data_IF_140964610151
#
_entry.id   IF_140964610151
#
_cell.length_a   1.000
_cell.length_b   1.000
_cell.length_c   1.000
_cell.angle_alpha   90.00
_cell.angle_beta   90.00
_cell.angle_gamma   90.00
#
_symmetry.space_group_name_H-M   'P 1'
#
loop_
_entity.id
_entity.type
_entity.pdbx_description
1 polymer ?
#
# COMPACT_ATOMS: atom_id res chain seq x y z
N UNK A 1 -37.18 26.16 -7.04
CA UNK A 1 -36.48 27.10 -6.21
C UNK A 1 -36.12 25.77 -5.78
N UNK A 2 -35.03 24.65 -5.90
CA UNK A 2 -34.64 23.62 -5.05
C UNK A 2 -33.98 23.73 -4.18
N UNK A 3 -33.88 23.85 -3.26
CA UNK A 3 -32.62 24.06 -2.06
C UNK A 3 -31.58 22.81 -2.16
N UNK A 4 -30.56 23.52 -2.41
CA UNK A 4 -28.79 22.86 -2.35
C UNK A 4 -28.77 22.43 -0.97
N UNK A 5 -29.18 21.19 -0.43
CA UNK A 5 -28.77 20.58 0.93
C UNK A 5 -27.00 20.13 0.68
N UNK A 6 -26.41 21.49 1.12
CA UNK A 6 -24.78 21.20 1.34
C UNK A 6 -24.91 19.97 2.16
N UNK A 7 -23.78 18.92 1.94
CA UNK A 7 -23.15 17.83 2.46
C UNK A 7 -23.08 18.25 3.80
N UNK A 8 -24.03 17.18 4.59
CA UNK A 8 -23.79 17.35 5.81
C UNK A 8 -22.31 17.14 6.32
N UNK A 9 -21.70 17.35 7.55
CA UNK A 9 -20.23 17.43 7.85
C UNK A 9 -20.59 16.48 8.95
N UNK A 10 -20.75 15.33 8.22
CA UNK A 10 -20.67 14.12 9.31
C UNK A 10 -19.42 14.56 10.27
N UNK A 11 -19.20 14.90 11.28
CA UNK A 11 -18.10 14.98 12.33
C UNK A 11 -16.93 13.86 12.47
N UNK A 12 -15.96 13.66 11.33
CA UNK A 12 -14.88 12.29 11.57
C UNK A 12 -14.59 12.03 12.51
N UNK A 13 -14.57 10.96 13.29
CA UNK A 13 -14.08 10.63 14.25
C UNK A 13 -12.91 11.13 14.50
N UNK A 14 -12.28 12.19 15.89
CA UNK A 14 -11.22 12.24 16.28
C UNK A 14 -10.30 11.31 16.51
N UNK A 15 -8.86 12.07 15.58
CA UNK A 15 -7.49 11.34 15.53
C UNK A 15 -7.73 10.74 16.87
N UNK A 16 -6.46 9.54 16.90
CA UNK A 16 -5.94 8.48 18.16
C UNK A 16 -5.00 9.09 18.44
N UNK A 17 -5.35 9.79 19.22
CA UNK A 17 -3.78 10.55 20.24
C UNK A 17 -3.17 9.80 21.43
N UNK A 18 -1.80 9.20 21.16
CA UNK A 18 -1.28 8.99 22.74
C UNK A 18 0.00 10.33 22.90
N UNK A 19 -0.66 10.46 23.67
CA UNK A 19 0.86 10.90 24.65
C UNK A 19 2.17 10.41 25.10
N UNK A 20 3.07 9.88 24.98
CA UNK A 20 4.47 9.50 26.04
C UNK A 20 5.00 10.09 26.46
N UNK A 21 5.07 9.99 27.92
CA UNK A 21 5.63 10.89 28.82
C UNK A 21 7.23 11.72 28.50
N UNK A 22 7.63 12.59 28.06
CA UNK A 22 8.23 13.36 27.15
C UNK A 22 9.01 12.78 25.85
N UNK A 23 8.27 12.30 25.34
CA UNK A 23 8.40 11.84 24.13
C UNK A 23 8.05 12.63 22.70
N UNK A 24 6.83 13.85 22.88
CA UNK A 24 5.75 14.22 22.12
C UNK A 24 4.42 12.99 21.78
N UNK A 25 3.93 13.72 21.08
CA UNK A 25 2.56 13.38 20.63
C UNK A 25 2.30 12.90 19.42
N UNK A 26 1.85 11.90 19.55
CA UNK A 26 1.65 10.46 18.15
C UNK A 26 0.19 10.82 17.87
N UNK A 27 0.28 10.85 16.41
CA UNK A 27 -1.62 11.20 16.33
C UNK A 27 -1.34 10.08 14.70
N UNK A 28 -2.31 9.23 15.12
CA UNK A 28 -3.05 8.36 13.94
C UNK A 28 -3.91 8.88 13.19
N UNK A 29 -4.14 9.71 11.91
CA UNK A 29 -5.08 10.01 10.77
C UNK A 29 -6.44 9.39 11.02
N UNK A 30 -6.03 8.16 10.52
CA UNK A 30 -7.30 6.90 10.64
C UNK A 30 -7.00 5.42 10.91
N UNK A 31 -7.71 5.66 12.07
CA UNK A 31 -7.57 4.05 12.89
C UNK A 31 -9.12 3.47 12.57
N UNK A 32 -9.88 3.91 11.70
CA UNK A 32 -11.35 3.28 11.30
C UNK A 32 -10.63 1.62 10.76
N UNK A 33 -9.75 1.46 10.09
CA UNK A 33 -9.41 0.12 10.07
C UNK A 33 -9.27 -0.85 11.28
N UNK A 34 -8.54 -0.07 12.04
CA UNK A 34 -8.43 -0.92 13.46
C UNK A 34 -9.27 -1.30 13.99
N UNK A 35 -10.58 -0.71 13.91
CA UNK A 35 -11.81 -1.19 14.75
C UNK A 35 -12.19 -2.11 14.20
N UNK A 36 -12.17 -2.93 13.06
CA UNK A 36 -12.78 -4.21 12.22
C UNK A 36 -11.47 -5.25 12.55
N UNK A 37 -10.61 -5.11 13.25
CA UNK A 37 -9.75 -6.07 13.61
C UNK A 37 -10.50 -6.50 14.54
N UNK A 38 -10.50 -8.09 14.48
CA UNK A 38 -10.91 -9.43 14.77
C UNK A 38 -9.82 -10.09 15.28
N UNK A 39 -9.95 -11.34 15.81
CA UNK A 39 -9.43 -12.45 16.01
C UNK A 39 -9.55 -13.15 14.59
N UNK A 40 -10.57 -13.48 13.98
CA UNK A 40 -11.03 -13.99 13.00
C UNK A 40 -10.15 -13.69 11.63
N UNK A 41 -10.17 -12.25 11.43
CA UNK A 41 -9.71 -11.58 10.54
C UNK A 41 -7.96 -11.75 10.97
N UNK A 42 -7.39 -11.71 11.96
CA UNK A 42 -6.11 -11.83 12.29
C UNK A 42 -5.61 -13.31 11.95
N UNK A 43 -6.11 -14.36 11.51
CA UNK A 43 -6.19 -15.94 11.62
C UNK A 43 -6.03 -16.08 9.86
N UNK A 44 -6.40 -15.43 8.84
CA UNK A 44 -6.79 -15.11 7.63
C UNK A 44 -5.06 -14.69 7.24
N UNK A 45 -5.27 -15.61 6.00
CA UNK A 45 -3.87 -15.31 5.17
C UNK A 45 -3.41 -13.90 4.98
N UNK A 46 -4.37 -13.36 4.50
CA UNK A 46 -4.46 -11.97 4.31
C UNK A 46 -5.94 -10.77 4.80
N UNK A 47 -5.84 -9.91 5.41
CA UNK A 47 -7.42 -8.96 5.10
C UNK A 47 -7.00 -7.82 5.05
N UNK A 48 -8.10 -7.58 3.53
CA UNK A 48 -8.16 -6.18 2.95
C UNK A 48 -9.53 -5.13 4.19
N UNK A 49 -9.24 -4.06 4.69
CA UNK A 49 -10.00 -3.61 5.54
C UNK A 49 -10.32 -2.40 4.55
N UNK A 50 -11.96 -1.64 5.14
CA UNK A 50 -12.87 -1.24 4.53
C UNK A 50 -11.68 0.33 4.46
N UNK A 51 -12.22 0.66 2.96
CA UNK A 51 -11.70 1.51 3.13
C UNK A 51 -12.46 2.90 2.82
N UNK A 52 -11.61 4.10 3.32
CA UNK A 52 -12.47 5.68 3.69
C UNK A 52 -12.87 6.58 1.97
N UNK A 53 -13.71 7.25 2.08
CA UNK A 53 -14.11 8.04 0.99
C UNK A 53 -12.75 9.14 1.08
N UNK A 54 -11.99 9.10 -0.19
CA UNK A 54 -11.10 9.80 -0.38
C UNK A 54 -11.30 11.24 -0.40
N UNK A 55 -10.94 12.31 -0.48
CA UNK A 55 -11.45 13.24 -1.15
C UNK A 55 -10.30 13.99 -1.99
N UNK A 56 -11.08 14.56 -3.12
CA UNK A 56 -10.29 14.56 -4.61
C UNK A 56 -9.96 16.58 -4.09
N UNK A 57 -9.08 16.67 -4.23
CA UNK A 57 -8.57 18.37 -4.32
C UNK A 57 -7.06 18.99 -5.05
N UNK A 58 -6.83 19.58 -5.14
CA UNK A 58 -5.42 20.14 -5.66
C UNK A 58 -5.14 19.96 -3.95
N UNK A 59 -3.62 19.95 -3.82
CA UNK A 59 -2.73 19.73 -3.14
C UNK A 59 -1.87 21.09 -3.35
N UNK A 60 -2.18 22.32 -2.12
CA UNK A 60 -1.52 23.53 -2.17
C UNK A 60 0.35 22.89 -1.98
N UNK A 61 0.69 23.11 -2.38
CA UNK A 61 2.29 23.29 -2.75
C UNK A 61 2.66 24.69 -1.67
N UNK A 62 3.54 24.53 -0.59
CA UNK A 62 3.72 25.98 0.27
C UNK A 62 5.12 26.10 -0.26
N UNK A 63 5.99 27.45 -0.26
CA UNK A 63 6.67 27.74 -0.71
C UNK A 63 8.12 27.10 -0.25
N UNK A 64 8.68 27.11 -0.78
CA UNK A 64 10.21 26.34 -0.53
C UNK A 64 10.75 24.93 -0.77
N UNK A 65 9.78 24.04 -1.04
CA UNK A 65 9.62 22.24 -1.40
C UNK A 65 8.89 21.76 -2.33
N UNK A 66 9.33 21.36 -3.17
CA UNK A 66 8.83 20.94 -4.38
C UNK A 66 8.91 19.35 -4.42
N UNK A 67 8.93 18.88 -3.27
CA UNK A 67 9.05 17.56 -3.15
C UNK A 67 7.47 16.88 -2.78
N UNK A 68 7.34 15.53 -3.27
CA UNK A 68 5.96 15.28 -2.96
C UNK A 68 6.01 14.97 -1.99
N UNK A 69 5.19 15.21 -1.10
CA UNK A 69 4.70 14.43 0.50
C UNK A 69 5.76 15.91 1.67
N UNK A 70 6.78 16.61 0.73
CA UNK A 70 7.38 17.43 1.23
C UNK A 70 6.72 18.31 2.54
N UNK A 71 7.39 18.50 3.79
CA UNK A 71 6.85 19.94 4.28
C UNK A 71 7.67 20.86 3.68
N UNK A 72 6.85 22.01 3.53
CA UNK A 72 7.73 23.27 3.50
C UNK A 72 8.13 24.01 4.81
N UNK A 73 8.45 25.30 5.01
CA UNK A 73 9.25 25.77 6.04
C UNK A 73 7.94 27.17 5.79
N UNK A 74 7.64 27.33 7.00
CA UNK A 74 7.10 28.25 7.52
C UNK A 74 7.63 29.55 8.26
N UNK A 75 8.91 29.13 8.26
CA UNK A 75 10.08 29.96 9.29
C UNK A 75 10.31 29.03 10.84
N UNK A 76 11.17 29.64 11.57
CA UNK A 76 11.68 28.28 12.57
C UNK A 76 10.89 28.51 13.44
N UNK A 77 9.82 29.32 13.92
CA UNK A 77 8.82 29.62 15.10
C UNK A 77 7.71 28.69 14.76
N UNK A 78 7.41 28.03 13.38
CA UNK A 78 6.34 27.38 13.14
C UNK A 78 6.62 25.73 13.08
N UNK A 79 6.35 24.91 13.90
CA UNK A 79 5.63 23.43 13.57
C UNK A 79 5.40 23.43 12.06
N UNK A 80 6.01 22.56 11.48
CA UNK A 80 5.21 22.01 10.02
C UNK A 80 5.12 20.56 9.60
N UNK A 81 4.50 19.92 9.61
CA UNK A 81 4.41 18.13 9.15
C UNK A 81 4.27 17.71 7.87
N UNK A 82 4.58 17.04 7.53
CA UNK A 82 4.48 16.58 5.98
C UNK A 82 2.91 16.46 6.02
N UNK A 83 2.61 16.23 4.51
CA UNK A 83 1.29 16.37 4.58
C UNK A 83 0.51 14.67 4.73
N UNK A 84 -0.67 14.43 5.09
CA UNK A 84 -0.80 12.87 4.89
C UNK A 84 -1.05 12.50 3.65
N UNK A 85 -0.75 11.41 3.08
CA UNK A 85 -0.89 10.63 1.65
C UNK A 85 -2.05 10.92 1.15
N UNK A 86 -1.92 11.90 0.11
CA UNK A 86 -3.08 12.53 -1.04
C UNK A 86 -3.54 10.85 -1.62
N UNK A 87 -5.09 10.81 -1.62
CA UNK A 87 -5.99 10.12 -2.40
C UNK A 87 -6.33 9.28 -1.26
N UNK A 88 -6.71 7.78 -2.02
CA UNK A 88 -7.32 6.72 -1.19
C UNK A 88 -6.11 5.85 -0.46
N UNK A 89 -6.26 5.81 1.12
CA UNK A 89 -5.25 5.07 1.53
C UNK A 89 -5.77 3.68 2.34
N UNK A 90 -5.24 2.20 1.48
CA UNK A 90 -5.66 1.18 1.69
C UNK A 90 -5.01 0.61 2.73
N UNK A 91 -5.61 -0.24 3.70
CA UNK A 91 -4.62 -0.70 5.00
C UNK A 91 -5.10 -2.12 4.56
N UNK A 92 -4.05 -3.09 4.64
CA UNK A 92 -4.24 -4.45 4.41
C UNK A 92 -3.59 -5.29 5.96
N UNK A 93 -4.10 -6.20 5.99
CA UNK A 93 -2.82 -7.11 7.25
C UNK A 93 -2.89 -8.69 6.36
N UNK A 94 -1.73 -8.76 6.22
CA UNK A 94 -0.88 -10.11 5.88
C UNK A 94 -0.43 -10.83 6.97
N UNK A 95 -0.68 -11.99 7.59
CA UNK A 95 -0.41 -13.05 8.71
C UNK A 95 1.10 -13.34 8.32
N UNK A 96 0.90 -14.16 7.62
CA UNK A 96 3.06 -14.78 7.40
C UNK A 96 3.39 -13.54 5.86
N UNK A 97 4.96 -13.35 5.77
CA UNK A 97 5.63 -12.55 5.00
C UNK A 97 5.91 -13.54 3.55
N UNK A 98 5.03 -13.01 2.81
CA UNK A 98 5.64 -13.71 0.96
C UNK A 98 6.81 -13.87 1.00
N UNK A 99 7.45 -15.19 0.90
CA UNK A 99 8.96 -15.26 0.57
C UNK A 99 8.74 -16.39 -0.78
N UNK A 100 10.01 -15.92 -1.02
CA UNK A 100 10.39 -17.41 -2.58
C UNK A 100 10.37 -18.45 -2.35
N UNK A 101 10.61 -19.25 -3.20
CA UNK A 101 10.99 -20.82 -3.00
C UNK A 101 12.55 -20.68 -2.51
N UNK A 102 13.52 -19.68 -2.62
CA UNK A 102 14.85 -19.66 -2.38
C UNK A 102 14.88 -19.62 -1.12
N UNK A 103 14.21 -18.58 -0.54
CA UNK A 103 14.16 -18.03 0.95
C UNK A 103 13.38 -19.33 1.93
N UNK A 104 12.30 -20.05 1.25
CA UNK A 104 11.76 -21.16 2.22
C UNK A 104 12.89 -21.97 2.28
N UNK A 105 13.31 -22.47 1.07
CA UNK A 105 14.08 -23.27 1.21
C UNK A 105 15.73 -23.77 2.54
N UNK A 106 16.06 -22.35 2.25
CA UNK A 106 16.91 -21.66 3.08
C UNK A 106 16.50 -21.53 4.87
N UNK A 107 15.43 -21.20 4.89
CA UNK A 107 14.70 -21.01 6.32
C UNK A 107 14.71 -23.02 7.09
N UNK A 108 14.33 -23.63 5.80
CA UNK A 108 14.07 -25.16 6.08
C UNK A 108 15.55 -25.88 6.41
N UNK A 109 16.44 -25.08 5.43
CA UNK A 109 18.16 -26.08 6.00
C UNK A 109 18.77 -25.05 6.89
N UNK A 110 18.73 -23.74 7.40
CA UNK A 110 18.83 -23.73 8.84
C UNK A 110 18.01 -24.62 9.99
N UNK A 111 16.96 -24.94 9.66
CA UNK A 111 16.49 -25.06 11.07
C UNK A 111 16.94 -26.77 11.28
N UNK A 112 17.03 -27.68 9.94
CA UNK A 112 17.59 -28.94 9.96
C UNK A 112 19.18 -28.42 10.55
N UNK A 113 20.22 -27.87 10.20
CA UNK A 113 21.23 -27.42 10.45
C UNK A 113 21.04 -26.99 12.04
N UNK A 114 20.33 -26.45 12.75
CA UNK A 114 20.23 -26.43 13.91
C UNK A 114 19.76 -27.67 14.92
N UNK A 115 19.02 -28.62 13.96
CA UNK A 115 19.26 -29.86 14.77
C UNK A 115 20.34 -30.97 14.56
N UNK A 116 20.80 -30.69 13.59
CA UNK A 116 21.66 -31.91 13.06
C UNK A 116 22.07 -32.62 12.25
N UNK A 117 20.57 -32.40 11.55
CA UNK A 117 20.43 -33.14 10.41
C UNK A 117 20.80 -32.78 9.02
N UNK A 118 20.75 -34.10 7.99
CA UNK A 118 21.98 -33.44 6.92
C UNK A 118 20.76 -32.54 5.79
N UNK A 119 21.53 -31.39 5.21
CA UNK A 119 20.36 -30.63 4.57
C UNK A 119 20.41 -31.50 2.88
N UNK A 120 19.44 -32.03 2.87
CA UNK A 120 19.35 -32.77 1.26
C UNK A 120 19.89 -31.51 0.09
N UNK A 121 20.21 -32.25 -1.26
CA UNK A 121 20.47 -31.01 -2.11
C UNK A 121 19.53 -30.76 -2.76
N UNK A 122 18.92 -29.93 -3.54
CA UNK A 122 18.10 -29.42 -3.97
C UNK A 122 17.53 -29.98 -5.13
N UNK A 123 18.82 -30.32 -6.53
CA UNK A 123 18.99 -30.33 -7.50
C UNK A 123 18.97 -29.27 -8.06
N UNK A 124 19.40 -29.96 -9.25
CA UNK A 124 19.75 -28.68 -10.53
C UNK A 124 18.43 -28.03 -10.42
N UNK A 125 17.13 -28.59 -10.88
CA UNK A 125 16.14 -27.96 -11.80
C UNK A 125 15.32 -27.32 -10.62
N UNK A 126 15.14 -27.44 -9.76
CA UNK A 126 14.76 -26.44 -8.35
C UNK A 126 15.53 -25.15 -8.34
N UNK A 127 17.16 -25.57 -7.89
CA UNK A 127 17.79 -24.34 -8.30
C UNK A 127 17.87 -23.20 -9.45
N UNK A 128 17.57 -24.18 -10.69
CA UNK A 128 17.09 -23.26 -12.31
C UNK A 128 15.76 -22.35 -11.63
N UNK A 129 14.66 -22.90 -11.26
CA UNK A 129 13.69 -22.29 -11.04
C UNK A 129 13.71 -21.28 -9.81
N UNK A 130 14.66 -21.47 -8.64
CA UNK A 130 14.54 -20.04 -7.82
C UNK A 130 15.02 -19.32 -8.37
N UNK A 131 16.39 -19.58 -9.23
CA UNK A 131 16.70 -18.51 -10.10
C UNK A 131 16.49 -17.52 -11.24
N UNK A 132 15.17 -18.35 -11.96
CA UNK A 132 14.20 -17.15 -12.27
C UNK A 132 12.94 -17.10 -11.66
N UNK A 133 12.53 -17.26 -10.30
CA UNK A 133 11.35 -16.86 -9.87
C UNK A 133 11.50 -15.59 -9.63
N UNK A 134 10.02 -14.95 -10.33
CA UNK A 134 9.99 -13.40 -9.77
C UNK A 134 9.60 -13.00 -8.40
N UNK A 135 10.27 -12.28 -7.54
CA UNK A 135 10.00 -11.77 -6.30
C UNK A 135 8.27 -11.74 -5.94
N UNK A 136 8.18 -12.39 -5.30
CA UNK A 136 6.49 -11.78 -4.64
C UNK A 136 6.03 -10.74 -4.51
N UNK A 137 4.92 -10.92 -4.68
CA UNK A 137 4.61 -9.19 -4.65
C UNK A 137 3.14 -9.02 -4.07
N UNK A 138 2.60 -7.95 -3.17
CA UNK A 138 0.96 -7.84 -2.78
C UNK A 138 0.98 -6.59 -3.94
N UNK A 139 -0.65 -7.09 -4.44
CA UNK A 139 -0.82 -5.90 -5.90
C UNK A 139 -2.35 -5.76 -5.57
N UNK A 140 -2.72 -4.73 -5.25
CA UNK A 140 -3.90 -3.95 -5.18
C UNK A 140 -4.34 -3.33 -6.34
N UNK A 141 -5.60 -3.65 -6.89
CA UNK A 141 -6.18 -3.58 -8.03
C UNK A 141 -7.32 -2.49 -7.96
N UNK A 142 -7.42 -1.58 -8.44
CA UNK A 142 -8.19 -0.43 -8.15
C UNK A 142 -8.94 -0.90 -9.62
N UNK A 143 -10.43 -1.22 -9.46
CA UNK A 143 -11.43 -0.56 -11.20
C UNK A 143 -12.44 0.45 -10.76
N UNK A 144 -13.16 0.63 -11.61
CA UNK A 144 -13.96 1.51 -11.75
C UNK A 144 -15.00 0.84 -11.32
N UNK A 145 -16.85 1.13 -11.74
CA UNK A 145 -17.95 1.09 -11.91
C UNK A 145 -18.44 0.42 -13.17
N UNK A 146 -17.24 0.26 -13.93
CA UNK A 146 -18.15 -0.85 -15.39
C UNK A 146 -16.66 -1.61 -15.25
N UNK A 147 -15.69 -2.23 -13.82
CA UNK A 147 -14.78 -3.43 -13.92
C UNK A 147 -13.80 -3.07 -14.12
N UNK A 148 -13.43 -2.14 -15.22
CA UNK A 148 -12.29 -1.61 -16.00
C UNK A 148 -10.99 -1.61 -14.89
N UNK A 149 -9.43 -1.94 -15.30
CA UNK A 149 -9.04 -1.59 -14.25
C UNK A 149 -8.55 -0.12 -14.38
N UNK A 150 -8.26 0.54 -13.26
CA UNK A 150 -8.20 1.99 -13.23
C UNK A 150 -6.20 1.83 -12.97
N UNK A 151 -6.10 1.38 -11.99
CA UNK A 151 -4.49 1.19 -11.36
C UNK A 151 -4.11 -0.07 -10.70
N UNK A 152 -2.58 -0.43 -10.79
CA UNK A 152 -1.99 -1.32 -10.01
C UNK A 152 -1.24 -1.05 -9.24
N UNK A 153 -1.07 -0.97 -7.87
CA UNK A 153 -0.54 -0.58 -7.13
C UNK A 153 0.31 -1.92 -5.93
N UNK A 154 1.82 -1.69 -6.06
CA UNK A 154 2.60 -3.03 -5.35
C UNK A 154 2.57 -2.52 -4.25
N UNK A 155 1.92 -3.18 -2.88
CA UNK A 155 2.21 -2.80 -1.67
C UNK A 155 3.53 -3.91 -0.73
N UNK A 156 3.47 -3.63 0.38
CA UNK A 156 4.46 -4.14 1.41
C UNK A 156 4.31 -5.23 1.35
N UNK A 157 5.31 -6.77 1.50
CA UNK A 157 5.03 -8.12 1.53
C UNK A 157 5.27 -8.54 2.84
N UNK A 158 5.58 -8.19 3.72
CA UNK A 158 6.06 -8.33 5.02
C UNK A 158 5.12 -8.68 6.24
N UNK A 159 4.77 -9.88 7.11
CA UNK A 159 3.97 -9.65 7.93
C UNK A 159 3.70 -8.67 8.24
N UNK A 160 1.98 -8.40 9.17
CA UNK A 160 1.64 -7.22 9.49
C UNK A 160 0.43 -6.38 9.01
N UNK A 161 0.71 -5.42 9.42
CA UNK A 161 -0.40 -4.33 8.82
C UNK A 161 0.54 -2.89 7.96
N UNK A 162 -0.24 -2.82 6.75
CA UNK A 162 0.59 -2.19 5.69
C UNK A 162 -0.14 -1.07 5.52
N UNK A 163 -0.35 -0.06 5.06
CA UNK A 163 -0.62 1.10 4.37
C UNK A 163 0.06 1.51 2.96
N UNK A 164 -0.95 1.51 1.71
CA UNK A 164 -0.60 1.67 0.82
C UNK A 164 -2.08 2.99 0.27
N UNK A 165 -1.20 4.33 -0.21
CA UNK A 165 -2.11 5.51 -0.89
C UNK A 165 -2.49 5.23 -2.82
N UNK A 166 -3.31 4.82 -3.07
CA UNK A 166 -3.85 5.37 -4.52
C UNK A 166 -4.11 6.67 -4.93
N UNK A 167 -3.15 7.56 -5.54
CA UNK A 167 -3.24 8.99 -5.80
C UNK A 167 -4.09 9.54 -6.71
N UNK A 168 -5.14 9.05 -6.79
CA UNK A 168 -6.42 8.97 -7.83
C UNK A 168 -6.22 9.49 -9.17
N UNK A 169 -5.20 8.80 -9.83
CA UNK A 169 -4.14 8.81 -10.83
C UNK A 169 -4.41 7.18 -11.91
N UNK A 170 -4.94 7.28 -13.06
CA UNK A 170 -4.24 6.16 -13.77
C UNK A 170 -3.46 6.28 -14.31
N UNK A 171 -2.58 4.69 -14.48
CA UNK A 171 -1.66 4.54 -14.81
C UNK A 171 -1.12 5.88 -15.90
N UNK A 172 0.55 5.85 -15.67
CA UNK A 172 1.11 6.59 -16.78
C UNK A 172 1.01 5.88 -18.03
N UNK A 173 0.62 6.94 -19.03
CA UNK A 173 1.16 6.06 -20.45
C UNK A 173 2.39 6.70 -21.33
N UNK A 174 3.43 6.40 -20.75
CA UNK A 174 4.88 6.47 -21.10
C UNK A 174 4.72 5.17 -21.82
N UNK A 175 4.93 5.32 -23.19
CA UNK A 175 5.94 4.28 -23.88
C UNK A 175 6.63 3.67 -23.64
N UNK A 176 6.94 2.29 -23.69
CA UNK A 176 7.82 1.60 -23.19
C UNK A 176 8.95 1.70 -23.90
N UNK A 177 10.09 2.07 -23.15
CA UNK A 177 11.44 2.27 -24.17
C UNK A 177 12.40 1.18 -23.59
N UNK A 178 13.44 0.42 -24.70
CA UNK A 178 14.35 -0.21 -24.46
C UNK A 178 15.27 0.05 -23.35
N UNK A 179 15.63 1.15 -23.46
CA UNK A 179 16.89 2.36 -23.06
C UNK A 179 16.01 2.46 -21.34
N UNK A 180 16.97 2.75 -19.83
CA UNK A 180 16.74 3.15 -18.95
C UNK A 180 16.02 4.48 -19.23
N UNK A 181 15.47 5.01 -18.96
CA UNK A 181 15.28 6.84 -18.79
C UNK A 181 16.01 7.14 -17.78
N UNK A 182 16.77 7.84 -18.66
CA UNK A 182 17.96 8.52 -18.11
C UNK A 182 17.62 9.21 -16.74
N UNK A 183 18.10 10.11 -15.64
CA UNK A 183 17.40 11.12 -14.62
C UNK A 183 16.35 11.76 -15.30
N UNK A 184 14.62 11.47 -14.85
CA UNK A 184 14.03 12.63 -15.52
C UNK A 184 13.48 12.97 -14.54
N UNK A 185 13.65 14.35 -14.21
CA UNK A 185 13.61 15.37 -12.85
C UNK A 185 12.45 15.66 -12.84
N UNK A 186 11.80 15.43 -14.14
CA UNK A 186 9.95 15.26 -13.76
C UNK A 186 9.54 14.46 -13.97
N UNK A 187 8.78 13.09 -13.59
CA UNK A 187 7.87 12.50 -13.61
C UNK A 187 6.52 12.88 -14.19
N UNK A 188 5.85 12.79 -15.46
CA UNK A 188 4.73 13.18 -16.07
C UNK A 188 3.84 12.22 -14.98
N UNK A 189 2.65 12.46 -14.20
CA UNK A 189 2.06 11.67 -13.19
C UNK A 189 0.94 11.47 -14.60
N UNK A 190 0.36 10.03 -14.47
CA UNK A 190 -0.69 10.12 -15.15
C UNK A 190 -2.16 10.69 -14.88
N UNK A 191 -3.19 10.63 -15.96
CA UNK A 191 -4.61 11.46 -15.32
C UNK A 191 -5.27 11.11 -14.27
N UNK A 192 -5.56 12.55 -13.67
CA UNK A 192 -6.84 11.87 -12.38
C UNK A 192 -7.86 11.67 -12.74
N UNK A 193 -8.26 10.23 -12.28
CA UNK A 193 -9.44 9.58 -11.90
C UNK A 193 -10.49 10.09 -11.59
N UNK A 194 -11.81 10.29 -12.56
CA UNK A 194 -12.85 10.93 -12.38
C UNK A 194 -13.61 10.69 -10.86
N UNK A 195 -14.12 11.57 -10.14
CA UNK A 195 -14.79 11.45 -9.01
C UNK A 195 -15.83 10.54 -9.49
N UNK A 196 -16.06 9.46 -8.11
CA UNK A 196 -17.30 8.05 -8.49
C UNK A 196 -16.76 7.17 -7.87
N UNK A 197 -17.23 5.89 -7.77
CA UNK A 197 -17.23 4.83 -7.42
C UNK A 197 -15.73 3.72 -7.76
N UNK A 198 -15.47 3.51 -6.84
CA UNK A 198 -14.04 3.08 -7.05
C UNK A 198 -14.13 1.52 -5.88
N UNK A 199 -13.78 0.23 -7.00
CA UNK A 199 -13.50 -1.27 -5.93
C UNK A 199 -11.65 -1.33 -6.10
N UNK A 200 -11.38 -1.92 -4.80
CA UNK A 200 -10.09 -2.19 -4.66
C UNK A 200 -9.73 -4.05 -4.17
N UNK A 201 -9.15 -4.77 -5.28
CA UNK A 201 -8.80 -5.69 -5.15
C UNK A 201 -7.48 -6.01 -4.07
N UNK A 202 -7.38 -6.81 -3.33
CA UNK A 202 -6.19 -7.39 -2.56
C UNK A 202 -5.54 -8.84 -3.43
N UNK A 203 -4.71 -9.31 -3.87
CA UNK A 203 -4.05 -10.20 -4.59
C UNK A 203 -2.36 -10.38 -4.06
N UNK A 204 -1.88 -11.61 -4.02
CA UNK A 204 -0.82 -11.97 -3.76
C UNK A 204 -0.05 -12.41 -5.32
N UNK A 205 0.64 -12.23 -5.56
CA UNK A 205 1.37 -13.30 -6.93
C UNK A 205 3.04 -13.47 -6.27
N UNK A 206 2.64 -14.72 -6.55
CA UNK A 206 3.98 -15.74 -5.99
C UNK A 206 4.21 -16.71 -7.34
N UNK A 207 5.39 -17.01 -7.38
CA UNK A 207 5.86 -17.71 -8.72
C UNK A 207 5.27 -17.40 -10.25
N UNK A 208 4.75 -16.33 -10.37
CA UNK A 208 4.19 -15.76 -11.59
C UNK A 208 2.44 -15.98 -11.18
N UNK A 209 2.06 -16.58 -10.35
CA UNK A 209 0.63 -16.90 -10.64
C UNK A 209 0.12 -15.86 -9.56
N UNK A 210 -1.34 -15.13 -9.58
CA UNK A 210 -2.14 -14.50 -8.83
C UNK A 210 -2.97 -15.48 -8.33
N UNK A 211 -3.33 -14.77 -6.87
CA UNK A 211 -3.99 -15.29 -6.05
C UNK A 211 -4.84 -14.22 -4.89
N UNK A 212 -6.03 -14.08 -5.42
CA UNK A 212 -6.91 -13.27 -5.14
C UNK A 212 -6.91 -13.51 -3.43
N UNK A 213 -7.19 -12.40 -2.53
CA UNK A 213 -6.69 -12.60 -1.06
C UNK A 213 -8.35 -11.58 -0.24
N UNK A 214 -8.78 -12.33 0.21
CA UNK A 214 -9.88 -12.12 0.79
C UNK A 214 -11.08 -11.24 0.11
N UNK A 215 -11.74 -10.07 0.52
CA UNK A 215 -13.20 -9.73 -0.23
C UNK A 215 -13.03 -8.35 -0.70
N UNK A 216 -13.39 -7.99 -2.04
CA UNK A 216 -12.95 -6.27 -2.36
C UNK A 216 -13.94 -5.65 -1.83
N UNK A 217 -12.94 -4.19 -1.60
CA UNK A 217 -13.71 -3.36 -0.39
C UNK A 217 -14.47 -1.99 -1.70
#
# INVERSE_FOLDING_TARGET
>A
MKSLNGPSVTRTTSPGSNSTFGRGFWILDDYSPLREVSEENLQQAATLYPVKDAWWYLPKLTLGDFTPGGKASQGDALYVAPNPPFGAVFTYYLRDELKTAQEQRREAEKKLEKTGDDTPYPGWDALRREEIEQPPAIVLTVRDDAGQVVRYIEGPIEAGFHRVAWDLRYAQSTPWTPEPAGPSYIEIPGPLAAPGTYTVSLAARVNGQMTELGSPQ
#
